data_IF_792284742385
#
_entry.id   IF_792284742385
#
_cell.length_a   1.000
_cell.length_b   1.000
_cell.length_c   1.000
_cell.angle_alpha   90.00
_cell.angle_beta   90.00
_cell.angle_gamma   90.00
#
_symmetry.space_group_name_H-M   'P 1'
#
loop_
_entity.id
_entity.type
_entity.pdbx_description
1 polymer ?
#
# COMPACT_ATOMS: atom_id res chain seq x y z
N UNK A 1 13.49 15.69 23.69
CA UNK A 1 12.19 15.31 23.59
C UNK A 1 12.42 14.15 21.69
N UNK A 2 12.31 13.31 22.16
CA UNK A 2 12.51 12.71 20.61
C UNK A 2 10.83 12.67 19.70
N UNK A 3 10.74 13.40 18.77
CA UNK A 3 9.41 13.36 18.57
C UNK A 3 9.21 12.00 17.45
N UNK A 4 8.65 11.61 18.16
CA UNK A 4 8.01 9.74 17.55
C UNK A 4 7.57 10.29 15.79
N UNK A 5 8.40 9.28 15.26
CA UNK A 5 8.25 9.62 13.36
C UNK A 5 6.99 8.88 13.33
N UNK A 6 6.42 10.24 12.53
CA UNK A 6 4.89 9.46 12.16
C UNK A 6 4.95 8.08 11.34
N UNK A 7 4.64 7.28 11.59
CA UNK A 7 4.99 5.64 10.77
C UNK A 7 2.99 4.96 10.09
N UNK A 8 3.16 4.84 8.79
CA UNK A 8 1.98 4.27 8.38
C UNK A 8 2.24 2.79 8.29
N UNK A 9 1.47 1.97 8.69
CA UNK A 9 1.11 0.33 8.35
C UNK A 9 -0.08 0.18 7.50
N UNK A 10 -0.24 -0.16 6.47
CA UNK A 10 -1.20 -0.51 5.70
C UNK A 10 -1.29 -2.12 5.88
N UNK A 11 -2.23 -2.55 6.62
CA UNK A 11 -2.18 -4.28 6.24
C UNK A 11 -3.43 -5.08 5.22
N UNK A 12 -3.16 -5.19 4.46
CA UNK A 12 -4.24 -5.48 3.10
C UNK A 12 -3.77 -7.17 3.54
N UNK A 13 -5.47 -7.34 3.94
CA UNK A 13 -5.74 -9.24 4.58
C UNK A 13 -6.37 -9.75 3.59
N UNK A 14 -7.45 -8.79 3.10
CA UNK A 14 -9.07 -8.96 2.46
C UNK A 14 -8.42 -10.02 0.84
N UNK A 15 -9.41 -10.87 0.61
CA UNK A 15 -9.63 -11.31 -0.66
C UNK A 15 -10.12 -10.76 -1.54
N UNK A 16 -10.91 -9.89 -1.34
CA UNK A 16 -12.25 -9.06 -2.11
C UNK A 16 -10.80 -8.07 -2.86
N UNK A 17 -11.50 -8.23 -4.16
CA UNK A 17 -10.49 -7.43 -5.19
C UNK A 17 -11.56 -6.35 -4.99
N UNK A 18 -12.45 -5.91 -4.43
CA UNK A 18 -12.91 -4.34 -4.75
C UNK A 18 -12.19 -3.41 -3.46
N UNK A 19 -12.42 -4.46 -2.20
CA UNK A 19 -11.29 -3.56 -1.27
C UNK A 19 -10.04 -3.20 -1.44
N UNK A 20 -9.68 -3.98 -2.62
CA UNK A 20 -7.88 -3.35 -3.08
C UNK A 20 -7.74 -2.59 -3.63
N UNK A 21 -9.32 -2.83 -4.74
CA UNK A 21 -8.73 -1.60 -5.80
C UNK A 21 -9.23 -0.19 -5.28
N UNK A 22 -10.43 -0.22 -4.26
CA UNK A 22 -11.35 1.24 -3.55
C UNK A 22 -10.74 1.73 -2.72
N UNK A 23 -10.01 0.72 -1.61
CA UNK A 23 -9.55 0.97 -0.58
C UNK A 23 -8.10 1.19 -0.34
N UNK A 24 -7.37 -0.42 -0.36
CA UNK A 24 -5.98 -0.47 -0.06
C UNK A 24 -5.05 0.05 -1.30
N UNK A 25 -5.28 0.15 -2.58
CA UNK A 25 -3.99 0.60 -3.26
C UNK A 25 -4.41 1.92 -3.63
N UNK A 26 -5.58 2.41 -3.81
CA UNK A 26 -6.71 3.47 -3.92
C UNK A 26 -5.78 4.56 -2.85
N UNK A 27 -6.21 4.45 -1.58
CA UNK A 27 -5.44 4.96 -0.44
C UNK A 27 -3.80 5.24 -1.04
N UNK A 28 -3.29 3.82 -0.84
CA UNK A 28 -1.84 3.97 -0.34
C UNK A 28 -1.01 4.68 -1.59
N UNK A 29 -1.73 4.54 -3.14
CA UNK A 29 -1.10 5.61 -4.07
C UNK A 29 -1.58 6.95 -3.97
N UNK A 30 -2.58 7.60 -3.78
CA UNK A 30 -3.15 8.67 -2.99
C UNK A 30 -2.15 9.77 -2.18
N UNK A 31 -2.10 8.61 -0.95
CA UNK A 31 -1.24 9.65 -0.20
C UNK A 31 -0.04 10.13 -0.24
N UNK A 32 0.77 9.27 -1.15
CA UNK A 32 2.02 10.10 -1.81
C UNK A 32 1.36 11.51 -2.45
N UNK A 33 0.65 11.13 -3.39
CA UNK A 33 0.55 12.16 -4.47
C UNK A 33 -0.26 13.32 -3.91
N UNK A 34 -0.71 12.96 -2.70
CA UNK A 34 -1.02 14.23 -1.26
C UNK A 34 -0.25 14.89 -0.46
N UNK A 35 0.88 13.97 -0.48
CA UNK A 35 1.96 14.32 0.40
C UNK A 35 1.15 14.26 2.21
N UNK A 36 0.38 13.28 2.29
CA UNK A 36 -0.03 13.04 3.45
C UNK A 36 0.95 12.55 4.54
N UNK A 37 1.76 11.49 3.91
CA UNK A 37 3.02 11.07 4.60
C UNK A 37 4.28 10.73 3.93
N UNK A 38 4.98 11.02 4.51
CA UNK A 38 6.31 10.74 4.12
C UNK A 38 6.89 9.45 3.89
N UNK A 39 6.60 8.99 2.67
CA UNK A 39 6.92 7.66 2.08
C UNK A 39 7.71 6.58 2.48
N UNK A 40 8.65 7.25 3.13
CA UNK A 40 9.88 6.28 3.43
C UNK A 40 9.59 5.85 4.99
N UNK A 41 8.33 6.40 5.55
CA UNK A 41 7.57 6.33 6.85
C UNK A 41 6.15 5.03 6.54
N UNK A 42 5.97 4.95 5.40
CA UNK A 42 5.25 3.92 4.94
C UNK A 42 5.07 2.44 4.64
N UNK A 43 4.66 1.64 4.78
CA UNK A 43 4.60 0.40 4.29
C UNK A 43 3.25 -0.36 4.42
N UNK A 44 3.39 -0.93 3.24
CA UNK A 44 1.66 -2.01 2.70
C UNK A 44 2.29 -3.21 3.11
N UNK A 45 1.73 -4.03 4.06
CA UNK A 45 1.93 -5.27 4.24
C UNK A 45 0.51 -6.42 3.84
N UNK A 46 1.49 -7.03 2.43
CA UNK A 46 0.71 -7.86 2.41
C UNK A 46 0.63 -9.34 2.51
N UNK A 47 -0.68 -9.63 3.58
CA UNK A 47 -0.38 -10.93 4.03
C UNK A 47 -2.00 -11.75 4.22
N UNK A 48 -1.94 -12.98 3.44
CA UNK A 48 -3.19 -14.09 3.34
C UNK A 48 -3.75 -14.01 2.19
N UNK A 49 -5.28 -14.04 1.92
CA UNK A 49 -5.64 -13.83 0.93
C UNK A 49 -5.52 -12.99 -0.38
N UNK A 50 -4.90 -11.49 0.46
CA UNK A 50 -4.57 -10.72 -0.83
C UNK A 50 -3.73 -11.03 -1.17
N UNK A 51 -2.44 -11.62 -1.14
CA UNK A 51 -1.44 -12.38 -1.67
C UNK A 51 -2.13 -12.82 -3.22
N UNK A 52 -3.03 -13.78 -2.90
CA UNK A 52 -3.53 -14.58 -4.16
C UNK A 52 -4.13 -13.23 -5.35
N UNK A 53 -5.04 -12.62 -4.63
CA UNK A 53 -5.29 -11.14 -5.74
C UNK A 53 -4.42 -10.52 -6.56
N UNK A 54 -3.20 -10.14 -5.57
CA UNK A 54 -2.07 -9.48 -6.12
C UNK A 54 -1.45 -10.93 -7.19
N UNK A 55 -0.57 -11.79 -7.07
CA UNK A 55 -0.80 -12.32 -7.96
C UNK A 55 -1.59 -12.53 -9.26
N UNK A 56 -2.91 -12.62 -9.01
CA UNK A 56 -3.88 -12.68 -9.86
C UNK A 56 -4.12 -12.02 -10.94
N UNK A 57 -4.02 -10.55 -10.22
CA UNK A 57 -3.71 -9.52 -11.10
C UNK A 57 -2.76 -8.14 -11.61
N UNK A 58 -2.30 -8.17 -12.87
CA UNK A 58 -1.22 -7.74 -13.56
C UNK A 58 -1.39 -6.29 -13.16
N UNK A 59 -2.38 -5.71 -13.23
CA UNK A 59 -2.95 -4.10 -13.00
C UNK A 59 -2.99 -3.88 -11.52
N UNK A 60 -3.37 -4.35 -10.66
CA UNK A 60 -2.78 -4.55 -9.18
C UNK A 60 -0.70 -4.31 -8.54
N UNK A 61 -0.41 -5.54 -9.77
CA UNK A 61 0.88 -5.53 -9.75
C UNK A 61 1.76 -4.28 -9.93
N UNK A 62 1.23 -3.44 -11.42
CA UNK A 62 1.46 -2.65 -11.70
C UNK A 62 1.22 -1.34 -10.41
N UNK A 63 0.12 -0.96 -9.72
CA UNK A 63 -0.05 -0.33 -8.85
C UNK A 63 0.96 -0.30 -7.73
N UNK A 64 1.32 -1.95 -7.46
CA UNK A 64 2.54 -2.35 -5.96
C UNK A 64 3.61 -1.63 -6.83
N UNK A 65 4.40 -1.80 -7.50
CA UNK A 65 5.35 -1.71 -8.47
C UNK A 65 5.43 0.00 -8.10
N UNK A 66 4.59 0.75 -8.89
CA UNK A 66 4.67 1.66 -8.72
C UNK A 66 4.35 2.90 -7.54
N UNK A 67 3.93 2.17 -6.35
CA UNK A 67 4.22 2.38 -4.85
C UNK A 67 5.49 2.45 -4.46
N UNK A 68 6.11 1.24 -4.67
CA UNK A 68 7.45 0.78 -4.54
C UNK A 68 8.53 2.03 -5.02
N UNK A 69 8.22 2.18 -6.83
CA UNK A 69 9.10 3.32 -7.08
C UNK A 69 9.23 4.85 -6.40
N UNK A 70 7.73 4.90 -5.89
CA UNK A 70 7.59 6.08 -5.25
C UNK A 70 8.18 5.82 -3.58
N UNK A 71 8.87 4.63 -3.25
CA UNK A 71 9.25 4.31 -1.70
C UNK A 71 8.87 3.89 -0.98
N UNK A 72 7.67 3.96 -0.95
CA UNK A 72 6.61 2.50 0.09
C UNK A 72 7.48 1.21 -0.07
N UNK A 73 7.72 0.91 1.64
CA UNK A 73 8.07 -0.58 1.35
C UNK A 73 6.77 -1.52 1.35
N UNK A 74 7.00 -2.72 0.68
CA UNK A 74 5.92 -3.84 0.42
C UNK A 74 6.33 -4.61 0.86
#
# INVERSE_FOLDING_TARGET
>A
MVESAERLAILWTSGDAEVAENMVLMYASNMVRKGWWKTENCTLIIWGPSQRVLASRPDFQEKVKGMMAQGIKV
#
